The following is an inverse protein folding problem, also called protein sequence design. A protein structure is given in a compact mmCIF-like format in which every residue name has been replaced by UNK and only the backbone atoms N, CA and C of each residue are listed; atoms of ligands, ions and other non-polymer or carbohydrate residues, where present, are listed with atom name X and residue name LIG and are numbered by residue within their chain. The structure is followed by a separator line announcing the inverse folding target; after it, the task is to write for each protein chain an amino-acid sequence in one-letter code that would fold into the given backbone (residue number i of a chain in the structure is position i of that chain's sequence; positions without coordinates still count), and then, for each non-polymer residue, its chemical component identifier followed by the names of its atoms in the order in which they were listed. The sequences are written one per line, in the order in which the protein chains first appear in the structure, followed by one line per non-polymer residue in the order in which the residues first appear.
data_IF_628802382749
#
_entry.id   IF_628802382749
#
_cell.length_a   1.000
_cell.length_b   1.000
_cell.length_c   1.000
_cell.angle_alpha   90.00
_cell.angle_beta   90.00
_cell.angle_gamma   90.00
#
_symmetry.space_group_name_H-M   'P 1'
#
loop_
_entity.id
_entity.type
_entity.pdbx_description
1 polymer ?
#
# COMPACT_ATOMS: atom_id res chain seq x y z
N UNK A 1 16.32 4.62 -1.63
CA UNK A 1 15.83 3.44 -0.05
C UNK A 1 17.07 2.79 0.09
N UNK A 2 17.71 2.30 -0.79
CA UNK A 2 18.67 0.84 0.27
C UNK A 2 19.89 2.28 0.62
N UNK A 3 20.15 3.23 0.64
CA UNK A 3 21.17 3.73 1.19
C UNK A 3 20.32 4.11 2.67
N UNK A 4 19.28 4.73 2.53
CA UNK A 4 18.62 4.69 4.08
C UNK A 4 18.08 4.13 4.91
N UNK A 5 18.03 2.34 4.46
CA UNK A 5 17.95 1.41 5.26
C UNK A 5 19.29 1.17 5.81
N UNK A 6 20.45 1.41 5.25
CA UNK A 6 21.47 1.58 5.51
C UNK A 6 22.27 2.23 6.53
N UNK A 7 21.69 3.46 6.55
CA UNK A 7 21.81 4.55 7.30
C UNK A 7 23.31 5.62 7.30
N UNK A 8 23.22 5.07 5.27
CA UNK A 8 24.19 6.06 4.97
C UNK A 8 23.59 7.30 4.55
N UNK A 9 24.17 8.74 4.38
CA UNK A 9 24.47 10.07 4.75
C UNK A 9 23.41 10.20 3.31
N UNK A 10 23.77 9.72 1.84
CA UNK A 10 23.15 9.58 1.16
C UNK A 10 22.12 9.06 0.82
N UNK A 11 21.34 8.61 1.55
CA UNK A 11 20.03 8.46 1.76
C UNK A 11 18.53 9.71 1.54
N UNK A 12 17.61 9.24 1.49
CA UNK A 12 16.83 10.17 1.35
C UNK A 12 16.38 11.42 2.51
N UNK A 13 16.54 10.32 3.87
CA UNK A 13 16.77 11.31 5.25
C UNK A 13 17.83 11.22 5.40
N UNK A 14 19.21 11.07 4.94
CA UNK A 14 20.40 11.26 5.86
C UNK A 14 20.58 9.85 6.45
N UNK A 15 19.67 8.81 6.00
CA UNK A 15 20.12 7.44 6.89
C UNK A 15 19.69 7.08 8.29
N UNK A 16 18.54 8.66 8.54
CA UNK A 16 17.84 8.61 9.48
C UNK A 16 16.86 8.16 10.05
N UNK A 17 16.01 7.94 8.75
CA UNK A 17 14.27 7.71 8.97
C UNK A 17 14.34 6.47 8.63
N UNK A 18 15.58 5.56 8.38
CA UNK A 18 14.35 4.00 8.19
C UNK A 18 14.04 3.60 6.85
N UNK A 19 12.98 2.97 6.99
CA UNK A 19 11.97 2.26 6.55
C UNK A 19 11.13 3.42 6.24
N UNK A 20 10.65 3.74 7.05
CA UNK A 20 9.27 4.76 7.46
C UNK A 20 9.79 6.09 6.34
N UNK A 21 11.01 6.32 6.27
CA UNK A 21 11.02 7.45 5.60
C UNK A 21 11.49 7.69 4.37
N UNK A 22 11.13 6.51 3.48
CA UNK A 22 11.70 6.47 2.17
C UNK A 22 10.48 6.98 1.12
N UNK A 23 11.55 7.86 0.60
CA UNK A 23 10.84 8.84 0.08
C UNK A 23 11.25 9.03 -1.75
N UNK A 24 10.59 9.93 -2.81
CA UNK A 24 11.56 9.94 -3.83
C UNK A 24 11.01 10.95 -4.55
N UNK A 25 11.49 12.45 -4.75
CA UNK A 25 11.04 13.42 -5.21
C UNK A 25 11.00 12.97 -6.92
N UNK A 26 12.34 12.10 -7.72
CA UNK A 26 12.05 11.86 -8.98
C UNK A 26 11.23 10.81 -9.42
N UNK A 27 10.18 10.39 -8.34
CA UNK A 27 9.30 9.83 -9.31
C UNK A 27 8.02 10.22 -8.42
N UNK A 28 7.80 11.09 -7.63
CA UNK A 28 6.90 12.07 -6.68
C UNK A 28 6.34 10.96 -5.82
N UNK A 29 7.09 9.99 -5.12
CA UNK A 29 6.72 9.19 -4.21
C UNK A 29 7.14 9.82 -2.51
N UNK A 30 5.58 10.29 -1.62
CA UNK A 30 5.63 10.71 -0.74
C UNK A 30 5.92 10.02 0.01
N UNK A 31 6.55 9.76 1.50
CA UNK A 31 6.77 8.91 2.33
C UNK A 31 5.82 8.58 3.15
N UNK A 32 6.00 7.62 4.28
CA UNK A 32 5.40 7.46 5.40
C UNK A 32 6.29 7.96 6.27
N UNK A 33 5.61 8.82 7.36
CA UNK A 33 6.27 9.64 8.72
C UNK A 33 5.74 8.85 9.92
N UNK A 34 5.13 7.87 10.36
CA UNK A 34 4.61 6.49 10.84
C UNK A 34 3.37 6.92 11.61
N UNK A 35 2.64 8.14 11.47
CA UNK A 35 1.43 7.96 12.23
C UNK A 35 0.35 7.25 11.11
N UNK A 36 -0.54 6.41 11.37
CA UNK A 36 -1.41 5.65 10.90
C UNK A 36 -2.41 6.13 9.72
N UNK A 37 -2.63 6.47 8.41
CA UNK A 37 -3.15 7.36 7.62
C UNK A 37 -2.77 8.47 6.92
N UNK A 38 -1.76 9.50 7.87
CA UNK A 38 -1.42 10.35 7.57
C UNK A 38 -1.04 10.82 6.18
N UNK A 39 -1.10 9.76 5.52
CA UNK A 39 -0.61 9.71 4.23
C UNK A 39 -1.87 9.99 3.05
N UNK A 40 -2.93 9.95 3.94
CA UNK A 40 -4.21 10.90 3.28
C UNK A 40 -4.19 11.77 2.91
N UNK A 41 -4.11 12.86 4.25
CA UNK A 41 -4.01 14.26 3.97
C UNK A 41 -2.95 14.70 2.80
N UNK A 42 -1.50 13.88 3.23
CA UNK A 42 -0.63 14.75 2.21
C UNK A 42 -0.59 14.50 0.96
N UNK A 43 -1.38 13.09 0.75
CA UNK A 43 -1.90 12.89 -0.74
C UNK A 43 -2.87 13.81 -1.44
N UNK A 44 -3.92 13.85 -0.70
CA UNK A 44 -4.99 14.66 -0.90
C UNK A 44 -4.34 16.36 -1.27
N UNK A 45 -3.70 16.69 -0.17
CA UNK A 45 -2.69 18.04 -0.34
C UNK A 45 -2.11 18.20 -1.70
N UNK A 46 -1.51 16.88 -1.69
CA UNK A 46 -0.46 17.01 -3.24
C UNK A 46 -1.53 16.87 -4.25
N UNK A 47 -2.13 16.07 -4.38
CA UNK A 47 -3.15 16.12 -5.16
C UNK A 47 -4.05 17.63 -5.93
N UNK A 48 -4.41 18.05 -4.77
CA UNK A 48 -5.04 19.28 -4.73
C UNK A 48 -4.34 20.31 -5.72
N UNK A 49 -3.17 20.79 -5.18
CA UNK A 49 -2.31 21.83 -5.20
C UNK A 49 -2.12 21.57 -6.86
N UNK A 50 -1.20 20.10 -7.40
CA UNK A 50 -0.31 19.80 -8.47
C UNK A 50 -1.53 19.59 -9.45
N UNK A 51 -3.10 19.07 -8.91
CA UNK A 51 -4.06 18.48 -10.06
C UNK A 51 -3.51 17.34 -10.96
N UNK A 52 -2.68 16.66 -10.42
CA UNK A 52 -2.28 15.47 -10.42
C UNK A 52 -3.01 13.95 -10.14
N UNK A 53 -3.19 13.26 -10.99
CA UNK A 53 -3.46 11.83 -10.37
C UNK A 53 -2.66 11.41 -9.42
N UNK A 54 -3.24 10.69 -8.37
CA UNK A 54 -3.13 10.58 -7.21
C UNK A 54 -2.95 9.09 -6.51
N UNK A 55 -2.15 8.23 -6.31
CA UNK A 55 -2.53 6.66 -5.75
C UNK A 55 -2.04 6.72 -3.81
N UNK A 56 -3.20 6.95 -2.66
CA UNK A 56 -2.88 6.57 -1.60
C UNK A 56 -3.04 5.13 -1.19
N UNK A 57 -1.76 4.57 -0.47
CA UNK A 57 -1.95 3.17 0.12
C UNK A 57 -2.04 3.70 1.68
N UNK A 58 -3.04 2.75 1.88
CA UNK A 58 -3.11 2.59 3.63
C UNK A 58 -3.72 1.25 4.03
N UNK A 59 -3.35 1.20 5.48
CA UNK A 59 -4.24 0.34 5.95
C UNK A 59 -5.05 -0.15 6.35
N UNK A 60 -6.04 -1.37 6.59
CA UNK A 60 -7.59 -1.23 7.08
C UNK A 60 -7.63 -0.38 8.42
N UNK A 61 -7.11 -0.52 9.50
CA UNK A 61 -7.14 0.58 10.51
C UNK A 61 -6.63 1.46 10.37
N UNK A 62 -6.29 2.16 9.44
CA UNK A 62 -6.18 3.46 9.13
C UNK A 62 -7.35 4.23 8.21
N UNK A 63 -8.47 3.41 8.12
CA UNK A 63 -9.92 4.28 7.84
C UNK A 63 -10.35 4.93 8.89
N UNK A 64 -9.96 4.48 10.02
CA UNK A 64 -10.65 4.72 11.66
C UNK A 64 -9.83 5.88 11.90
N UNK A 65 -9.38 6.50 11.30
CA UNK A 65 -8.33 7.57 11.95
C UNK A 65 -9.11 9.00 11.38
N UNK A 66 -9.70 9.95 12.17
CA UNK A 66 -10.54 11.06 11.97
C UNK A 66 -9.72 12.43 10.89
N UNK A 67 -8.55 12.28 10.73
CA UNK A 67 -8.36 12.94 9.54
C UNK A 67 -8.37 12.39 8.25
N UNK A 68 -8.48 10.95 8.15
CA UNK A 68 -8.98 10.16 6.46
C UNK A 68 -10.19 10.38 6.10
N UNK A 69 -11.13 10.24 7.13
CA UNK A 69 -12.38 10.40 7.30
C UNK A 69 -12.81 11.80 6.53
N UNK A 70 -11.86 13.21 6.88
CA UNK A 70 -12.19 14.42 6.92
C UNK A 70 -11.36 14.20 4.92
N UNK A 71 -10.07 13.70 5.16
CA UNK A 71 -9.51 13.54 3.64
C UNK A 71 -10.79 12.69 2.58
N UNK A 72 -11.23 11.82 3.06
CA UNK A 72 -12.27 10.99 1.70
C UNK A 72 -13.68 12.07 1.57
N UNK A 73 -14.21 12.94 2.48
CA UNK A 73 -15.35 14.06 2.65
C UNK A 73 -14.43 15.28 1.51
N UNK A 74 -13.29 15.54 1.35
CA UNK A 74 -13.06 16.31 1.18
C UNK A 74 -12.53 16.09 -0.76
N UNK A 75 -11.78 14.93 -0.64
CA UNK A 75 -11.99 14.33 -2.46
C UNK A 75 -13.13 14.31 -3.15
N UNK A 76 -14.38 13.66 -1.92
CA UNK A 76 -15.29 13.37 -2.51
C UNK A 76 -16.09 14.86 -3.35
N UNK A 77 -15.81 15.73 -2.46
CA UNK A 77 -16.61 17.46 -2.89
C UNK A 77 -15.79 17.81 -3.74
N UNK A 78 -14.38 17.96 -4.10
CA UNK A 78 -13.44 18.26 -5.16
C UNK A 78 -13.42 17.74 -6.51
N UNK A 79 -13.69 16.47 -5.92
CA UNK A 79 -13.51 15.20 -7.30
C UNK A 79 -12.31 15.32 -7.72
N UNK A 80 -11.40 14.99 -6.80
CA UNK A 80 -10.06 14.41 -6.97
C UNK A 80 -9.75 13.59 -7.69
N UNK A 81 -8.84 13.58 -8.46
CA UNK A 81 -8.21 12.40 -9.47
C UNK A 81 -7.52 11.50 -8.21
N UNK A 82 -7.64 11.02 -6.84
CA UNK A 82 -7.26 10.43 -6.29
C UNK A 82 -8.04 8.80 -6.57
N UNK A 83 -6.83 7.83 -6.05
CA UNK A 83 -7.24 6.32 -6.08
C UNK A 83 -6.78 5.99 -4.31
N UNK A 84 -7.48 5.53 -3.49
CA UNK A 84 -7.32 4.99 -2.33
C UNK A 84 -7.33 3.58 -2.06
N UNK A 85 -6.17 2.93 -1.93
CA UNK A 85 -5.82 1.56 -2.24
C UNK A 85 -5.65 1.11 -0.52
N UNK A 86 -7.03 0.60 0.01
CA UNK A 86 -7.05 -0.14 1.31
C UNK A 86 -6.17 -1.45 1.23
N UNK A 87 -5.12 -1.86 2.41
CA UNK A 87 -4.65 -3.25 2.06
C UNK A 87 -5.39 -3.29 3.52
N UNK A 88 -6.24 -4.32 3.38
CA UNK A 88 -6.92 -5.55 4.69
C UNK A 88 -6.37 -6.24 4.78
N UNK A 89 -5.72 -6.22 5.85
CA UNK A 89 -5.56 -7.78 6.47
C UNK A 89 -6.79 -8.11 7.81
N UNK A 90 -7.36 -7.30 7.63
CA UNK A 90 -8.41 -7.64 9.25
C UNK A 90 -7.69 -7.24 10.32
N UNK A 91 -6.19 -6.90 10.65
CA UNK A 91 -5.86 -6.60 11.56
C UNK A 91 -5.11 -5.11 12.16
N UNK A 92 -5.17 -4.54 12.96
CA UNK A 92 -4.95 -3.51 13.34
C UNK A 92 -3.82 -3.99 14.61
N UNK A 93 -2.18 -4.20 14.13
CA UNK A 93 -1.69 -4.86 15.13
C UNK A 93 -1.73 -6.46 14.94
N UNK A 94 -2.69 -6.69 16.33
CA UNK A 94 -2.86 -7.76 16.74
C UNK A 94 -4.71 -7.78 16.88
N UNK A 95 -5.34 -6.87 17.30
CA UNK A 95 -6.91 -6.57 17.12
C UNK A 95 -6.96 -6.44 15.83
N UNK A 96 -8.58 -7.47 15.82
CA UNK A 96 -9.13 -7.98 14.63
C UNK A 96 -10.25 -6.31 14.45
N UNK A 97 -10.66 -6.76 13.18
CA UNK A 97 -11.14 -5.61 12.52
C UNK A 97 -12.82 -5.41 13.33
N UNK A 98 -13.05 -7.13 13.51
CA UNK A 98 -14.48 -7.50 14.26
C UNK A 98 -14.57 -7.02 15.31
N UNK A 99 -13.58 -6.64 16.31
CA UNK A 99 -13.76 -5.77 17.54
C UNK A 99 -13.70 -4.10 18.04
N UNK A 100 -13.09 -3.98 16.48
CA UNK A 100 -12.82 -2.67 16.08
C UNK A 100 -14.24 -1.40 15.41
N UNK A 101 -15.16 -2.41 14.58
CA UNK A 101 -15.94 -1.81 13.58
C UNK A 101 -16.77 -2.90 12.70
N UNK A 102 -17.75 -2.79 12.51
CA UNK A 102 -18.86 -3.19 11.96
C UNK A 102 -19.58 -2.58 10.73
N UNK A 103 -18.29 -1.92 10.07
CA UNK A 103 -18.82 -1.31 8.85
C UNK A 103 -17.30 -1.41 7.89
N UNK A 104 -17.89 -1.88 6.64
CA UNK A 104 -16.71 -2.27 5.58
C UNK A 104 -15.86 -0.93 5.31
N UNK A 105 -14.72 -0.86 4.56
CA UNK A 105 -14.10 0.12 3.87
C UNK A 105 -15.43 0.45 2.19
N UNK A 106 -15.68 -0.28 1.75
CA UNK A 106 -17.03 0.21 1.16
C UNK A 106 -18.43 0.28 1.29
N UNK A 107 -18.49 0.31 2.85
CA UNK A 107 -19.60 1.31 3.42
C UNK A 107 -19.63 2.50 3.32
N UNK A 108 -18.31 2.68 4.12
CA UNK A 108 -17.48 3.92 4.18
C UNK A 108 -17.26 5.21 2.99
N UNK A 109 -16.65 4.29 2.07
CA UNK A 109 -16.63 4.76 1.14
C UNK A 109 -18.16 5.34 0.16
N UNK A 110 -19.21 4.64 0.44
CA UNK A 110 -20.29 5.11 0.43
C UNK A 110 -20.90 6.38 0.79
N UNK A 111 -20.61 5.65 1.83
CA UNK A 111 -21.47 7.45 2.94
C UNK A 111 -20.77 8.72 2.12
N UNK A 112 -19.12 8.82 1.83
CA UNK A 112 -18.70 9.78 0.82
C UNK A 112 -19.14 9.99 -0.44
N UNK A 113 -19.70 9.36 -1.05
CA UNK A 113 -20.15 9.13 -2.52
C UNK A 113 -18.96 9.05 -3.00
N UNK A 114 -18.29 8.34 -2.86
CA UNK A 114 -16.68 7.45 -3.22
C UNK A 114 -17.39 6.33 -3.60
N UNK A 115 -16.83 6.09 -5.08
CA UNK A 115 -16.95 4.91 -6.07
C UNK A 115 -16.20 3.30 -5.42
N UNK A 116 -16.59 2.43 -5.01
CA UNK A 116 -15.44 1.37 -4.02
C UNK A 116 -15.57 0.24 -4.62
N UNK A 117 -14.55 -0.30 -4.56
CA UNK A 117 -14.19 -2.12 -4.88
C UNK A 117 -13.80 -2.78 -4.15
N UNK A 118 -14.57 -3.50 -3.45
CA UNK A 118 -13.97 -5.14 -2.56
C UNK A 118 -13.27 -5.84 -3.28
N UNK A 119 -12.40 -6.56 -2.96
CA UNK A 119 -11.27 -7.46 -3.86
C UNK A 119 -10.75 -8.42 -3.55
N UNK A 120 -10.35 -9.65 -3.91
CA UNK A 120 -9.19 -10.31 -3.09
C UNK A 120 -7.91 -9.98 -3.84
N UNK A 121 -6.98 -10.23 -3.25
CA UNK A 121 -5.43 -9.96 -3.83
C UNK A 121 -5.26 -10.61 -4.58
N UNK A 122 -5.74 -10.83 -5.59
CA UNK A 122 -5.57 -11.05 -6.95
C UNK A 122 -5.50 -10.05 -8.03
N UNK A 123 -3.82 -10.01 -8.85
CA UNK A 123 -3.46 -9.16 -9.91
C UNK A 123 -4.66 -8.89 -11.12
N UNK A 124 -5.61 -10.12 -11.37
CA UNK A 124 -6.76 -10.00 -12.42
C UNK A 124 -8.18 -9.35 -11.52
N UNK A 125 -8.37 -9.67 -10.64
CA UNK A 125 -9.21 -8.67 -10.01
C UNK A 125 -9.26 -7.95 -9.46
N UNK A 126 -7.86 -6.51 -9.18
CA UNK A 126 -7.56 -5.55 -9.20
C UNK A 126 -7.81 -5.38 -10.17
N UNK A 127 -7.26 -5.76 -11.40
CA UNK A 127 -6.89 -5.20 -12.67
C UNK A 127 -8.37 -5.15 -13.24
N UNK A 128 -9.25 -6.08 -13.38
CA UNK A 128 -10.88 -5.86 -13.60
C UNK A 128 -11.72 -4.73 -12.91
N UNK A 129 -11.24 -4.09 -11.62
CA UNK A 129 -11.48 -3.34 -11.00
C UNK A 129 -11.48 -2.13 -11.41
N UNK A 130 -10.16 -1.70 -11.54
CA UNK A 130 -9.33 -0.29 -12.05
C UNK A 130 -9.44 -0.03 -13.65
N UNK A 131 -9.82 -1.21 -14.00
CA UNK A 131 -9.50 -1.13 -15.63
C UNK A 131 -10.47 0.14 -16.38
N UNK A 132 -11.29 0.65 -15.53
CA UNK A 132 -12.39 1.65 -16.34
C UNK A 132 -12.41 2.76 -15.53
N UNK A 133 -12.21 3.82 -15.63
CA UNK A 133 -11.95 5.18 -14.97
C UNK A 133 -11.27 5.61 -13.97
N UNK A 134 -10.14 4.55 -13.81
CA UNK A 134 -9.34 5.11 -12.75
C UNK A 134 -9.11 6.48 -13.04
N UNK A 135 -8.34 7.47 -11.96
CA UNK A 135 -8.45 8.94 -11.84
C UNK A 135 -9.78 10.28 -12.98
N UNK A 136 -10.56 9.39 -13.46
CA UNK A 136 -11.53 10.09 -13.53
C UNK A 136 -12.51 11.05 -12.64
N UNK A 137 -12.67 10.16 -11.45
CA UNK A 137 -13.26 10.40 -9.93
C UNK A 137 -12.52 9.75 -8.77
N UNK A 138 -12.89 10.22 -7.67
CA UNK A 138 -12.58 9.72 -6.55
C UNK A 138 -13.09 8.26 -6.68
N UNK A 139 -11.92 7.28 -6.17
CA UNK A 139 -12.18 5.74 -6.01
C UNK A 139 -11.38 5.25 -4.93
N UNK A 140 -11.62 4.27 -4.51
CA UNK A 140 -11.18 3.26 -3.40
C UNK A 140 -11.57 2.21 -3.81
N UNK A 141 -10.07 1.25 -3.57
CA UNK A 141 -10.06 -0.45 -3.42
C UNK A 141 -9.69 -0.64 -2.32
N UNK A 142 -10.56 -1.61 -1.70
CA UNK A 142 -10.22 -2.24 -0.64
C UNK A 142 -9.93 -3.66 -1.15
N UNK A 143 -8.40 -3.86 -0.65
CA UNK A 143 -7.66 -5.35 -1.15
C UNK A 143 -7.58 -6.14 -0.04
N UNK A 144 -8.47 -7.50 0.11
CA UNK A 144 -8.31 -8.48 1.17
C UNK A 144 -7.15 -9.22 1.14
N UNK A 145 -5.80 -8.37 2.00
CA UNK A 145 -4.53 -9.20 2.26
C UNK A 145 -4.45 -9.90 3.03
N UNK A 146 -3.25 -10.71 2.89
CA UNK A 146 -2.43 -11.62 3.98
C UNK A 146 -1.54 -10.98 4.29
N UNK A 147 -1.19 -10.86 5.66
CA UNK A 147 0.20 -10.51 6.44
C UNK A 147 1.06 -11.35 6.52
N UNK A 148 2.26 -11.50 5.78
CA UNK A 148 3.22 -12.47 5.97
C UNK A 148 3.89 -12.94 6.88
N UNK A 149 4.52 -12.18 7.39
CA UNK A 149 5.33 -10.98 8.41
C UNK A 149 5.01 -10.60 9.54
N UNK A 150 5.94 -10.90 10.79
CA UNK A 150 5.68 -10.11 11.57
C UNK A 150 5.31 -8.54 11.42
N UNK A 151 4.22 -7.87 12.41
CA UNK A 151 3.55 -6.38 12.52
C UNK A 151 4.80 -5.73 13.53
N UNK A 152 5.58 -5.12 13.57
CA UNK A 152 6.06 -4.31 14.48
C UNK A 152 6.84 -5.43 15.60
N UNK A 153 7.09 -6.83 15.41
CA UNK A 153 7.16 -7.88 16.51
C UNK A 153 5.96 -8.47 16.82
N UNK A 154 5.36 -8.17 16.28
CA UNK A 154 3.42 -9.14 16.60
C UNK A 154 3.44 -10.10 15.73
N UNK A 155 3.01 -11.28 15.94
CA UNK A 155 2.81 -12.59 15.23
C UNK A 155 2.05 -12.34 14.23
N UNK A 156 2.35 -13.29 13.20
CA UNK A 156 2.18 -13.78 12.21
C UNK A 156 0.77 -14.01 11.55
N UNK A 157 0.10 -14.09 9.97
CA UNK A 157 -1.01 -14.26 10.19
C UNK A 157 -0.98 -15.85 10.11
N UNK A 158 -1.80 -16.36 10.25
CA UNK A 158 -2.06 -18.12 9.81
C UNK A 158 -2.10 -18.39 8.23
N UNK A 159 -2.30 -17.54 7.48
CA UNK A 159 -2.80 -17.82 6.20
C UNK A 159 -1.55 -18.31 5.29
N UNK A 160 -1.80 -19.46 4.41
CA UNK A 160 -0.63 -19.50 3.79
C UNK A 160 -0.71 -18.77 2.45
N UNK A 161 -0.50 -17.72 2.48
CA UNK A 161 -0.20 -16.55 0.54
C UNK A 161 0.74 -17.69 -0.34
N UNK A 162 1.75 -18.90 0.22
CA UNK A 162 1.94 -19.24 -0.79
C UNK A 162 1.12 -20.12 -1.45
N UNK A 163 -0.03 -20.40 -1.04
CA UNK A 163 -1.01 -21.21 -1.96
C UNK A 163 -1.18 -20.49 -3.30
N UNK A 164 -1.73 -19.22 -2.88
CA UNK A 164 -1.51 -18.09 -4.38
C UNK A 164 -0.85 -18.34 -5.27
N UNK A 165 0.84 -18.39 -4.70
CA UNK A 165 2.39 -17.91 -5.34
C UNK A 165 2.32 -19.61 -5.98
N UNK A 166 2.21 -20.76 -5.58
CA UNK A 166 1.70 -22.19 -6.32
C UNK A 166 1.05 -21.64 -6.85
N UNK A 167 -0.40 -21.00 -6.74
CA UNK A 167 -1.56 -21.49 -7.83
C UNK A 167 -0.66 -20.95 -9.39
N UNK A 168 -0.81 -19.45 -8.93
CA UNK A 168 0.29 -18.86 -10.14
C UNK A 168 1.42 -19.34 -10.80
N UNK A 169 2.71 -19.71 -9.99
CA UNK A 169 3.84 -20.68 -10.98
C UNK A 169 2.92 -21.64 -11.33
N UNK A 170 1.97 -22.52 -10.59
CA UNK A 170 1.28 -23.63 -11.69
C UNK A 170 0.95 -22.91 -13.06
N UNK A 171 0.36 -22.19 -13.18
CA UNK A 171 -0.48 -21.51 -14.05
C UNK A 171 0.78 -20.71 -15.17
N UNK A 172 1.34 -20.13 -15.03
CA UNK A 172 2.95 -19.23 -15.40
C UNK A 172 3.91 -20.51 -16.52
N UNK A 173 4.06 -21.58 -15.35
CA UNK A 173 4.93 -22.86 -15.62
C UNK A 173 6.02 -22.39 -15.19
N UNK A 174 7.08 -22.65 -16.52
CA UNK A 174 8.35 -23.17 -16.45
C UNK A 174 9.13 -20.90 -16.22
N UNK A 175 8.06 -19.99 -17.13
CA UNK A 175 8.07 -18.64 -17.11
C UNK A 175 8.56 -17.87 -14.93
N UNK A 176 7.33 -18.42 -14.59
CA UNK A 176 7.20 -17.88 -13.42
C UNK A 176 8.69 -18.19 -12.72
N UNK A 177 9.15 -19.48 -12.59
CA UNK A 177 10.51 -19.91 -12.09
C UNK A 177 11.73 -19.32 -12.42
N UNK A 178 11.69 -18.78 -13.73
CA UNK A 178 12.89 -17.98 -14.29
C UNK A 178 12.68 -16.33 -13.60
N UNK A 179 11.55 -15.76 -13.76
CA UNK A 179 11.20 -14.90 -13.11
C UNK A 179 11.86 -14.89 -12.03
N UNK A 180 11.10 -15.78 -11.43
CA UNK A 180 11.57 -15.55 -9.65
C UNK A 180 12.81 -15.66 -9.11
N UNK A 181 13.57 -16.54 -10.37
CA UNK A 181 15.41 -16.88 -9.95
C UNK A 181 15.53 -15.36 -10.35
N UNK A 182 15.64 -14.79 -11.42
CA UNK A 182 15.97 -13.73 -12.14
C UNK A 182 15.84 -12.43 -11.42
N UNK A 183 14.79 -12.11 -10.59
CA UNK A 183 14.57 -11.36 -9.39
C UNK A 183 15.02 -11.62 -8.20
N UNK A 184 14.95 -12.35 -7.73
CA UNK A 184 16.03 -13.24 -6.45
C UNK A 184 17.56 -12.68 -6.58
N UNK A 185 18.28 -13.20 -7.63
CA UNK A 185 19.57 -12.85 -8.00
C UNK A 185 19.70 -11.14 -8.09
N UNK A 186 18.72 -10.46 -8.76
CA UNK A 186 18.86 -9.17 -8.64
C UNK A 186 18.66 -8.43 -7.62
N UNK A 187 17.74 -8.79 -6.46
CA UNK A 187 17.99 -8.18 -5.38
C UNK A 187 19.56 -8.53 -4.58
N UNK A 188 19.53 -10.05 -4.63
CA UNK A 188 20.97 -10.41 -3.90
C UNK A 188 21.88 -9.42 -4.33
N UNK A 189 22.43 -9.45 -5.61
CA UNK A 189 23.37 -8.57 -6.21
C UNK A 189 23.28 -7.50 -6.16
N UNK A 190 21.99 -6.64 -5.52
CA UNK A 190 22.00 -5.48 -5.49
C UNK A 190 22.61 -5.08 -3.57
N UNK A 191 22.44 -6.10 -2.92
CA UNK A 191 22.93 -6.27 -1.52
C UNK A 191 23.89 -6.33 -1.35
N UNK A 192 24.50 -7.56 -2.25
CA UNK A 192 26.10 -7.87 -2.26
C UNK A 192 26.87 -6.69 -2.58
N UNK A 193 26.68 -6.18 -3.23
CA UNK A 193 27.48 -4.50 -3.71
C UNK A 193 27.73 -3.94 -2.65
N UNK A 194 26.96 -3.90 -1.40
CA UNK A 194 26.86 -2.59 -0.55
C UNK A 194 27.38 -3.75 0.93
N UNK A 195 27.41 -4.59 1.31
CA UNK A 195 28.02 -5.80 2.03
C UNK A 195 29.66 -5.23 2.21
N UNK A 196 30.20 -5.12 1.37
CA UNK A 196 31.61 -4.93 0.98
C UNK A 196 32.16 -3.79 1.66
N UNK A 197 31.20 -2.89 1.80
CA UNK A 197 31.89 -1.37 2.40
C UNK A 197 31.33 -0.74 3.54
N UNK A 198 31.15 -2.02 4.19
CA UNK A 198 30.74 -1.87 6.03
C UNK A 198 32.25 -2.39 6.58
#
# INVERSE_FOLDING_TARGET
MKNELLGKKNGCTGGMGGSLSIHSKKINMFGHDGFMGSNATIGVGACFSSKKPTIIFIGDAALEEDYVLASLSWVSKKNLPILFVVEDNDYAVLTKKEERRDWTAKDLAKAFKIKAFDVKDDPKEIFKALNKNIFREPMLINIHTNRLFWHAGAGTDKQDVFDRLKKEIKNLGKKAKIIDQKIKTKVENLWAKHSEKL
#
